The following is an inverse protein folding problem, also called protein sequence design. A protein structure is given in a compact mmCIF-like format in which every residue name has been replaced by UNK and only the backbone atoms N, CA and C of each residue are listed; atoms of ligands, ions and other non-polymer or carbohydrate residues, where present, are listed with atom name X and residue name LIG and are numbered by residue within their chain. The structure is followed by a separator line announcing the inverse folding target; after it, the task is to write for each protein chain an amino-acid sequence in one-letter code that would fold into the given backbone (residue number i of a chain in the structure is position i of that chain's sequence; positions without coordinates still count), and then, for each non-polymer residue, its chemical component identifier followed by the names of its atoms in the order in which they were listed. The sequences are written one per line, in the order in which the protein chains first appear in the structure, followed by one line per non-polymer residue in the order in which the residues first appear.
data_IF_899007910846
#
_entry.id   IF_899007910846
#
_cell.length_a   1.000
_cell.length_b   1.000
_cell.length_c   1.000
_cell.angle_alpha   90.00
_cell.angle_beta   90.00
_cell.angle_gamma   90.00
#
_symmetry.space_group_name_H-M   'P 1'
#
loop_
_entity.id
_entity.type
_entity.pdbx_description
1 polymer ?
#
# COMPACT_ATOMS: atom_id res chain seq x y z
N UNK A 1 -23.78 -18.07 -17.58
CA UNK A 1 -23.18 -17.32 -16.13
C UNK A 1 -23.36 -15.76 -15.86
N UNK A 2 -24.28 -15.26 -15.29
CA UNK A 2 -24.68 -14.16 -15.01
C UNK A 2 -23.51 -13.84 -14.09
N UNK A 3 -22.16 -13.11 -14.09
CA UNK A 3 -21.48 -12.46 -13.34
C UNK A 3 -22.37 -11.57 -12.42
N UNK A 4 -22.47 -11.58 -11.23
CA UNK A 4 -23.10 -10.54 -10.29
C UNK A 4 -22.02 -9.60 -10.06
N UNK A 5 -22.20 -8.69 -10.43
CA UNK A 5 -21.20 -7.40 -9.97
C UNK A 5 -21.74 -7.62 -8.37
N UNK A 6 -20.44 -6.99 -7.65
CA UNK A 6 -20.00 -6.57 -6.19
C UNK A 6 -21.41 -5.46 -5.94
N UNK A 7 -20.98 -5.17 -4.91
CA UNK A 7 -22.14 -4.06 -4.11
C UNK A 7 -20.78 -2.69 -4.36
N UNK A 8 -21.83 -1.44 -4.64
CA UNK A 8 -20.79 -0.40 -5.21
C UNK A 8 -19.73 -0.12 -4.14
N UNK A 9 -19.97 -0.68 -2.67
CA UNK A 9 -18.80 -0.29 -1.52
C UNK A 9 -17.59 -1.41 -1.54
N UNK A 10 -17.71 -2.16 -2.64
CA UNK A 10 -17.01 -3.21 -2.53
C UNK A 10 -16.32 -2.75 -4.25
N UNK A 11 -17.11 -2.33 -5.33
CA UNK A 11 -16.47 -1.76 -6.07
C UNK A 11 -15.28 -0.69 -6.03
N UNK A 12 -15.25 0.10 -5.30
CA UNK A 12 -14.72 1.21 -5.25
C UNK A 12 -13.20 0.13 -4.77
N UNK A 13 -13.16 -0.35 -3.33
CA UNK A 13 -12.33 -0.89 -2.72
C UNK A 13 -11.60 -1.97 -4.11
N UNK A 14 -11.79 -2.44 -4.47
CA UNK A 14 -11.41 -3.14 -5.58
C UNK A 14 -10.53 -2.48 -7.01
N UNK A 15 -11.02 -1.34 -7.03
CA UNK A 15 -10.51 0.05 -8.16
C UNK A 15 -9.43 0.24 -7.35
N UNK A 16 -9.24 0.62 -6.20
CA UNK A 16 -8.37 1.20 -5.28
C UNK A 16 -7.10 -0.18 -4.87
N UNK A 17 -7.45 -1.60 -4.60
CA UNK A 17 -6.69 -2.47 -4.56
C UNK A 17 -6.18 -2.46 -6.74
N UNK A 18 -6.96 -2.28 -7.50
CA UNK A 18 -6.49 -2.65 -8.94
C UNK A 18 -5.32 -1.04 -8.74
N UNK A 19 -5.79 0.16 -8.65
CA UNK A 19 -4.63 1.23 -8.68
C UNK A 19 -3.49 0.55 -7.80
N UNK A 20 -3.53 0.16 -6.66
CA UNK A 20 -2.24 -0.38 -5.80
C UNK A 20 -1.36 -1.45 -6.64
N UNK A 21 -1.95 -2.60 -7.09
CA UNK A 21 -1.64 -3.62 -8.04
C UNK A 21 -1.04 -2.34 -9.27
N UNK A 22 -1.32 -1.85 -10.06
CA UNK A 22 -1.08 -1.48 -11.20
C UNK A 22 0.33 -0.44 -11.06
N UNK A 23 0.42 0.24 -9.82
CA UNK A 23 1.60 0.59 -8.69
C UNK A 23 2.95 -0.11 -8.91
N UNK A 24 2.76 -1.16 -8.52
CA UNK A 24 3.53 -2.56 -8.84
C UNK A 24 4.18 -2.70 -9.56
N UNK A 25 5.66 -2.56 -9.91
CA UNK A 25 6.39 -3.08 -11.42
C UNK A 25 5.70 -4.34 -11.90
N UNK A 26 5.96 -5.51 -11.26
CA UNK A 26 5.30 -6.85 -11.41
C UNK A 26 3.65 -6.55 -12.23
N UNK A 27 2.75 -6.48 -11.01
CA UNK A 27 1.73 -5.73 -11.56
C UNK A 27 1.20 -5.33 -12.30
N UNK A 28 1.63 -4.02 -13.30
CA UNK A 28 1.73 -3.53 -14.08
C UNK A 28 2.29 -4.17 -15.55
N UNK A 29 3.53 -4.76 -15.54
CA UNK A 29 3.76 -5.87 -16.70
C UNK A 29 2.87 -7.18 -16.79
N UNK A 30 2.64 -7.23 -16.05
CA UNK A 30 1.55 -8.60 -16.14
C UNK A 30 0.40 -8.06 -16.71
N UNK A 31 -0.32 -7.28 -16.17
CA UNK A 31 -1.06 -6.78 -17.00
C UNK A 31 -0.96 -6.19 -18.66
N UNK A 32 -0.21 -5.51 -18.93
CA UNK A 32 -0.06 -5.27 -20.15
C UNK A 32 0.38 -6.41 -20.82
N UNK A 33 1.48 -7.30 -20.66
CA UNK A 33 1.25 -8.15 -21.51
C UNK A 33 0.29 -8.96 -21.56
N UNK A 34 -1.17 -9.04 -20.75
CA UNK A 34 -2.03 -9.66 -21.25
C UNK A 34 -2.91 -9.06 -21.77
N UNK A 35 -2.51 -7.31 -21.45
CA UNK A 35 -3.92 -5.82 -22.14
C UNK A 35 -2.80 -6.29 -23.83
N UNK A 36 -1.95 -6.43 -23.89
CA UNK A 36 -1.30 -6.23 -25.77
C UNK A 36 -2.29 -7.33 -26.38
N UNK A 37 -2.72 -8.40 -25.30
CA UNK A 37 -3.73 -9.64 -26.36
C UNK A 37 -4.83 -8.99 -26.75
N UNK A 38 -5.34 -8.08 -25.83
CA UNK A 38 -6.91 -7.70 -25.83
C UNK A 38 -7.24 -6.35 -26.29
N UNK A 39 -6.17 -5.97 -27.03
CA UNK A 39 -6.16 -4.42 -27.92
C UNK A 39 -6.85 -3.53 -26.55
N UNK A 40 -6.88 -3.91 -25.17
CA UNK A 40 -6.55 -2.68 -24.13
C UNK A 40 -5.08 -1.83 -23.58
N UNK A 41 -4.44 -2.15 -24.48
CA UNK A 41 -2.88 -1.36 -24.49
C UNK A 41 -3.16 -0.08 -23.99
N UNK A 42 -3.95 0.88 -25.01
CA UNK A 42 -3.48 2.39 -24.91
C UNK A 42 -4.21 3.26 -22.81
N UNK A 43 -5.48 1.90 -22.99
CA UNK A 43 -5.98 3.06 -21.52
C UNK A 43 -4.85 2.40 -20.32
N UNK A 44 -4.00 1.32 -20.02
CA UNK A 44 -3.14 1.10 -19.38
C UNK A 44 -1.83 2.08 -19.51
N UNK A 45 -1.78 2.17 -20.62
CA UNK A 45 -0.28 2.97 -20.43
C UNK A 45 -0.63 4.56 -20.45
N UNK A 46 -2.05 4.57 -20.71
CA UNK A 46 -2.27 6.56 -20.69
C UNK A 46 -2.45 6.65 -19.12
N UNK A 47 -2.84 5.29 -18.19
CA UNK A 47 -3.12 5.63 -16.81
C UNK A 47 -1.47 5.63 -16.59
N UNK A 48 -0.46 4.71 -17.05
CA UNK A 48 0.13 5.10 -16.37
C UNK A 48 1.14 6.45 -17.04
N UNK A 49 0.78 7.47 -17.81
CA UNK A 49 1.12 8.83 -18.04
C UNK A 49 0.64 9.37 -17.04
N UNK A 50 -0.67 9.42 -16.92
CA UNK A 50 -1.30 10.06 -16.18
C UNK A 50 -0.66 9.68 -14.28
N UNK A 51 -0.35 8.96 -14.05
CA UNK A 51 0.47 8.85 -12.81
C UNK A 51 1.93 8.92 -12.65
N UNK A 52 2.37 9.63 -14.02
CA UNK A 52 3.53 10.31 -14.33
C UNK A 52 3.34 11.36 -13.62
N UNK A 53 2.34 12.02 -14.46
CA UNK A 53 1.85 13.99 -14.11
C UNK A 53 1.73 13.55 -12.43
N UNK A 54 0.91 13.20 -11.72
CA UNK A 54 0.63 13.43 -10.51
C UNK A 54 1.75 13.04 -9.48
N UNK A 55 2.80 12.82 -10.06
CA UNK A 55 4.28 12.42 -9.68
C UNK A 55 5.12 14.04 -9.88
N UNK A 56 4.76 14.84 -10.73
CA UNK A 56 5.45 15.78 -11.49
C UNK A 56 6.21 15.64 -12.13
N UNK A 57 6.17 14.21 -12.64
CA UNK A 57 7.55 13.59 -13.52
C UNK A 57 6.97 14.20 -14.94
N UNK A 58 5.93 14.70 -15.25
CA UNK A 58 5.38 15.08 -16.87
C UNK A 58 4.30 16.32 -16.95
N UNK A 59 4.58 16.98 -17.88
CA UNK A 59 3.86 17.90 -17.70
C UNK A 59 2.14 17.66 -18.44
N UNK A 60 1.19 18.55 -17.53
CA UNK A 60 0.05 18.51 -18.52
C UNK A 60 -0.22 18.69 -19.94
N UNK A 61 0.98 19.63 -20.16
CA UNK A 61 0.69 19.56 -21.82
C UNK A 61 1.07 17.82 -22.58
N UNK A 62 2.24 17.17 -21.69
CA UNK A 62 2.25 16.04 -22.19
C UNK A 62 1.48 15.43 -22.19
N UNK A 63 0.73 15.29 -21.09
CA UNK A 63 -0.39 14.15 -21.49
C UNK A 63 -1.47 14.57 -22.09
N UNK A 64 -1.48 15.97 -22.47
CA UNK A 64 -2.82 16.22 -23.24
C UNK A 64 -2.06 15.78 -25.09
N UNK A 65 -1.12 16.10 -25.67
CA UNK A 65 -0.84 15.47 -26.63
C UNK A 65 -0.24 13.87 -27.46
N UNK A 66 -0.17 13.21 -25.38
CA UNK A 66 0.20 11.70 -25.75
C UNK A 66 -0.94 10.43 -25.92
N UNK A 67 -2.15 11.53 -24.87
CA UNK A 67 -3.21 10.63 -24.39
C UNK A 67 -4.72 11.27 -24.82
N UNK A 68 -4.97 12.49 -24.54
CA UNK A 68 -6.11 13.60 -24.72
C UNK A 68 -5.73 14.24 -26.60
N UNK A 69 -5.11 14.88 -27.32
CA UNK A 69 -5.16 14.86 -28.77
C UNK A 69 -5.54 13.99 -29.34
N UNK A 70 -6.39 14.45 -30.30
CA UNK A 70 -6.79 13.64 -31.64
C UNK A 70 -5.92 12.67 -32.26
N UNK A 71 -6.26 11.43 -32.83
CA UNK A 71 -5.04 10.54 -33.13
C UNK A 71 -3.61 10.31 -32.15
N UNK A 72 -3.65 10.90 -30.87
CA UNK A 72 -2.59 10.79 -29.97
C UNK A 72 -2.33 9.03 -30.07
N UNK A 73 -1.30 9.09 -29.61
CA UNK A 73 -1.26 7.38 -29.70
C UNK A 73 -1.78 6.31 -28.58
N UNK A 74 -2.26 7.48 -27.56
CA UNK A 74 -2.37 6.62 -26.29
C UNK A 74 -4.09 6.85 -26.10
N UNK A 75 -4.57 7.61 -26.92
CA UNK A 75 -6.13 8.03 -27.15
C UNK A 75 -7.18 6.76 -26.97
N UNK A 76 -8.26 7.10 -25.96
CA UNK A 76 -8.75 5.93 -25.79
C UNK A 76 -10.00 6.56 -25.31
N UNK A 77 -11.24 5.78 -25.41
CA UNK A 77 -12.55 6.32 -24.93
C UNK A 77 -13.24 6.86 -24.03
N UNK A 78 -12.02 6.69 -22.88
CA UNK A 78 -11.79 7.69 -21.65
C UNK A 78 -11.32 8.83 -21.52
N UNK A 79 -10.55 9.12 -22.30
CA UNK A 79 -10.30 10.73 -23.12
C UNK A 79 -11.82 11.33 -23.12
N UNK A 80 -12.58 10.65 -23.65
CA UNK A 80 -13.52 12.01 -24.72
C UNK A 80 -14.00 12.89 -24.07
N UNK A 81 -13.91 12.93 -22.84
CA UNK A 81 -15.15 13.66 -21.84
C UNK A 81 -14.14 14.75 -20.67
N UNK A 82 -12.76 14.04 -21.17
CA UNK A 82 -11.66 14.83 -20.47
C UNK A 82 -10.90 15.71 -20.64
N UNK A 83 -10.75 15.70 -22.34
CA UNK A 83 -10.11 16.39 -23.18
C UNK A 83 -10.97 17.65 -23.62
N UNK A 84 -11.80 17.89 -23.49
CA UNK A 84 -12.75 19.74 -22.97
C UNK A 84 -12.02 20.29 -22.36
N UNK A 85 -12.24 19.48 -20.86
CA UNK A 85 -11.38 20.48 -19.28
C UNK A 85 -10.57 20.38 -19.73
N UNK A 86 -9.43 19.16 -20.26
CA UNK A 86 -7.97 19.68 -20.32
C UNK A 86 -7.38 20.92 -21.32
N UNK A 87 -7.65 20.84 -22.58
CA UNK A 87 -8.12 21.85 -23.55
C UNK A 87 -8.17 23.05 -22.65
N UNK A 88 -9.40 23.66 -22.41
CA UNK A 88 -9.68 24.44 -21.59
C UNK A 88 -8.86 25.22 -20.31
N UNK A 89 -8.14 24.23 -19.65
CA UNK A 89 -7.14 24.95 -18.82
C UNK A 89 -5.46 25.12 -19.43
N UNK A 90 -5.82 24.34 -20.27
CA UNK A 90 -4.18 24.80 -21.26
C UNK A 90 -4.35 25.89 -21.54
N UNK A 91 -5.12 26.20 -22.61
CA UNK A 91 -5.83 27.51 -23.29
C UNK A 91 -5.78 28.77 -22.26
N UNK A 92 -5.94 28.57 -21.18
CA UNK A 92 -6.32 29.87 -20.24
C UNK A 92 -5.31 30.70 -20.36
N UNK A 93 -5.34 31.89 -20.47
CA UNK A 93 -4.54 32.75 -20.48
C UNK A 93 -3.77 33.31 -19.18
N UNK A 94 -2.34 32.51 -19.06
CA UNK A 94 -2.02 33.26 -18.05
C UNK A 94 -2.14 34.26 -17.42
N UNK A 95 -2.77 34.65 -15.92
CA UNK A 95 -2.65 35.78 -15.62
C UNK A 95 -1.89 37.09 -15.91
N UNK A 96 -2.18 37.81 -16.48
CA UNK A 96 -1.00 38.74 -17.40
C UNK A 96 -0.47 40.08 -15.88
N UNK A 97 0.36 39.44 -14.68
CA UNK A 97 0.73 39.62 -13.96
C UNK A 97 1.94 38.58 -13.13
N UNK A 98 3.26 38.76 -13.69
CA UNK A 98 4.62 38.36 -13.00
C UNK A 98 4.24 37.96 -11.20
N UNK A 99 3.84 36.72 -11.39
CA UNK A 99 3.86 36.17 -9.92
C UNK A 99 3.97 34.72 -10.18
N UNK A 100 5.08 34.57 -10.33
CA UNK A 100 5.10 33.13 -9.73
C UNK A 100 5.07 33.44 -8.34
N UNK A 101 5.04 32.45 -8.09
CA UNK A 101 4.45 30.58 -8.32
C UNK A 101 3.09 30.65 -9.44
N UNK A 102 3.31 29.55 -10.09
CA UNK A 102 1.45 29.47 -10.91
C UNK A 102 0.33 29.18 -9.36
N UNK A 103 -0.58 29.71 -10.07
CA UNK A 103 -1.52 30.21 -8.65
C UNK A 103 -2.22 28.18 -7.93
N UNK A 104 -2.46 28.17 -7.00
CA UNK A 104 -3.13 26.68 -6.58
C UNK A 104 -3.98 26.51 -7.22
N UNK A 105 -5.18 27.54 -7.30
CA UNK A 105 -6.47 27.25 -8.31
C UNK A 105 -6.04 26.65 -9.96
N UNK A 106 -5.03 26.85 -10.37
CA UNK A 106 -5.29 26.16 -12.05
C UNK A 106 -4.58 24.47 -11.67
N UNK A 107 -3.38 24.51 -10.92
CA UNK A 107 -2.83 23.41 -10.63
C UNK A 107 -3.86 22.06 -10.00
N UNK A 108 -4.67 22.66 -9.02
CA UNK A 108 -5.77 21.83 -7.96
C UNK A 108 -6.79 21.18 -8.98
N UNK A 109 -7.78 22.68 -10.11
CA UNK A 109 -8.34 22.11 -11.47
C UNK A 109 -7.87 21.32 -12.23
N UNK A 110 -6.36 21.36 -12.64
CA UNK A 110 -5.85 20.28 -13.58
C UNK A 110 -5.62 19.32 -12.72
N UNK A 111 -5.31 18.95 -11.52
CA UNK A 111 -5.26 17.71 -10.88
C UNK A 111 -6.40 16.95 -10.72
N UNK A 112 -7.54 17.72 -10.27
CA UNK A 112 -8.80 17.00 -10.10
C UNK A 112 -9.00 16.41 -11.24
N UNK A 113 -9.05 17.16 -12.86
CA UNK A 113 -9.25 16.65 -13.70
C UNK A 113 -8.57 15.51 -14.24
N UNK A 114 -7.28 15.29 -14.24
CA UNK A 114 -6.38 14.62 -14.10
C UNK A 114 -6.79 13.11 -13.24
N UNK A 115 -6.74 13.33 -12.15
CA UNK A 115 -7.56 12.32 -11.07
C UNK A 115 -8.98 11.44 -11.69
N UNK A 116 -9.72 12.64 -12.34
CA UNK A 116 -11.33 11.79 -13.33
C UNK A 116 -10.55 10.66 -14.08
N UNK A 117 -9.42 11.35 -14.46
CA UNK A 117 -9.29 10.78 -15.66
C UNK A 117 -8.34 9.70 -15.72
N UNK A 118 -7.92 8.91 -14.10
CA UNK A 118 -7.18 8.10 -14.04
C UNK A 118 -8.53 7.24 -13.24
N UNK A 119 -9.63 7.84 -13.06
CA UNK A 119 -10.44 6.56 -12.07
C UNK A 119 -11.54 6.39 -13.09
N UNK A 120 -11.59 7.01 -14.72
CA UNK A 120 -12.29 6.25 -15.76
C UNK A 120 -11.21 5.00 -16.34
N UNK A 121 -9.94 5.33 -16.44
CA UNK A 121 -8.99 4.23 -16.76
C UNK A 121 -8.72 3.11 -15.93
N UNK A 122 -8.81 3.31 -14.79
CA UNK A 122 -8.84 1.91 -13.91
C UNK A 122 -10.30 1.55 -13.99
N UNK A 123 -11.48 2.18 -13.96
CA UNK A 123 -12.72 1.71 -14.07
C UNK A 123 -12.66 0.45 -15.39
N UNK A 124 -12.21 0.99 -16.80
CA UNK A 124 -12.07 0.80 -17.70
C UNK A 124 -11.42 -0.65 -17.49
N UNK A 125 -10.04 -0.82 -17.15
CA UNK A 125 -8.93 -1.87 -16.90
C UNK A 125 -9.82 -2.78 -16.31
N UNK A 126 -10.60 -1.98 -15.03
CA UNK A 126 -11.32 -3.45 -14.29
C UNK A 126 -12.59 -4.13 -14.82
N UNK A 127 -13.34 -3.50 -15.65
CA UNK A 127 -14.44 -3.98 -16.34
C UNK A 127 -13.83 -4.93 -17.88
N UNK A 128 -12.79 -4.21 -18.41
CA UNK A 128 -12.66 -4.90 -19.79
C UNK A 128 -11.46 -5.86 -19.63
N UNK A 129 -10.15 -5.88 -18.56
CA UNK A 129 -9.08 -6.31 -19.02
C UNK A 129 -9.03 -7.29 -17.58
N UNK A 130 -9.63 -6.86 -16.43
CA UNK A 130 -9.05 -7.75 -15.31
C UNK A 130 -9.78 -9.36 -15.55
N UNK A 131 -11.17 -8.92 -15.33
CA UNK A 131 -11.97 -10.32 -15.48
C UNK A 131 -11.10 -11.41 -16.46
N UNK A 132 -10.90 -11.28 -17.69
CA UNK A 132 -9.80 -12.13 -18.22
C UNK A 132 -8.27 -12.25 -17.76
N UNK A 133 -7.80 -11.21 -17.19
CA UNK A 133 -6.62 -11.53 -15.98
C UNK A 133 -6.33 -12.35 -15.31
N UNK A 134 -7.56 -12.38 -14.48
CA UNK A 134 -7.54 -13.42 -13.44
C UNK A 134 -7.87 -14.72 -14.12
N UNK A 135 -8.38 -14.88 -15.13
CA UNK A 135 -8.35 -16.55 -15.95
C UNK A 135 -7.27 -17.06 -15.92
N UNK A 136 -6.18 -15.82 -16.33
CA UNK A 136 -4.64 -16.39 -17.16
C UNK A 136 -3.82 -16.21 -16.19
N UNK A 137 -3.74 -15.41 -14.57
CA UNK A 137 -2.67 -15.00 -13.98
C UNK A 137 -3.26 -15.44 -12.54
N UNK A 138 -2.82 -15.84 -11.85
CA UNK A 138 -2.62 -15.95 -10.55
C UNK A 138 -2.23 -15.21 -9.84
N UNK A 139 -1.43 -14.10 -10.43
CA UNK A 139 -1.07 -12.74 -9.89
C UNK A 139 -1.46 -11.73 -9.23
N UNK A 140 -2.68 -11.59 -9.49
CA UNK A 140 -4.40 -10.92 -9.03
C UNK A 140 -4.57 -11.17 -7.51
N UNK A 141 -4.78 -12.69 -7.47
CA UNK A 141 -5.21 -13.36 -6.42
C UNK A 141 -3.79 -13.18 -5.25
N UNK A 142 -2.97 -13.82 -5.93
CA UNK A 142 -1.83 -13.84 -4.67
C UNK A 142 -1.55 -12.16 -4.26
N UNK A 143 -1.47 -11.57 -4.83
CA UNK A 143 -1.61 -9.52 -4.33
C UNK A 143 -3.06 -9.52 -3.52
N UNK A 144 -3.82 -9.91 -3.79
CA UNK A 144 -5.08 -9.36 -2.86
C UNK A 144 -4.70 -10.03 -1.57
N UNK A 145 -3.91 -11.97 -1.63
CA UNK A 145 -3.72 -12.13 -0.49
C UNK A 145 -2.76 -11.74 1.08
N UNK A 146 -2.20 -10.86 0.01
CA UNK A 146 -0.62 -10.30 0.17
C UNK A 146 -1.55 -8.85 0.86
N UNK A 147 -2.41 -8.18 0.28
CA UNK A 147 -2.77 -7.06 1.17
C UNK A 147 -3.56 -7.47 2.67
N UNK A 148 -4.37 -8.75 2.00
CA UNK A 148 -5.02 -8.91 3.38
C UNK A 148 -4.92 -9.19 4.79
N UNK A 149 -3.17 -10.09 3.86
CA UNK A 149 -2.36 -10.45 5.31
C UNK A 149 -2.27 -9.12 6.00
N UNK A 150 -1.53 -8.26 5.38
CA UNK A 150 -1.06 -6.52 5.85
C UNK A 150 -1.78 -6.32 6.69
N UNK A 151 -3.36 -5.80 6.48
CA UNK A 151 -4.29 -5.29 6.70
C UNK A 151 -4.46 -6.08 8.36
N UNK A 152 -4.72 -7.89 8.27
CA UNK A 152 -4.68 -8.43 9.64
C UNK A 152 -3.47 -8.19 10.64
N UNK A 153 -2.42 -7.86 10.06
CA UNK A 153 -1.07 -7.73 11.00
C UNK A 153 -1.31 -6.53 11.54
N UNK A 154 -1.48 -5.39 10.39
CA UNK A 154 -1.98 -4.04 11.26
C UNK A 154 -2.76 -4.03 12.24
N UNK A 155 -4.20 -4.58 12.16
CA UNK A 155 -4.78 -4.66 13.00
C UNK A 155 -4.70 -6.08 14.26
N UNK A 156 -4.11 -6.57 14.35
CA UNK A 156 -2.90 -7.25 15.40
C UNK A 156 -2.29 -6.28 16.26
N UNK A 157 -1.03 -5.47 15.82
CA UNK A 157 -0.75 -4.58 16.10
C UNK A 157 -1.39 -3.37 16.75
N UNK A 158 -2.35 -2.99 16.14
CA UNK A 158 -3.70 -2.30 17.02
C UNK A 158 -3.43 -2.59 18.46
N UNK A 159 -4.12 -4.29 18.04
CA UNK A 159 -4.96 -4.64 19.63
C UNK A 159 -4.23 -5.05 20.38
N UNK A 160 -2.48 -4.95 20.00
CA UNK A 160 -2.07 -5.38 20.44
C UNK A 160 -1.09 -3.92 21.55
N UNK A 161 -1.39 -2.90 21.29
CA UNK A 161 -0.88 -1.85 21.42
C UNK A 161 -2.11 -1.09 22.54
N UNK A 162 -3.42 -1.38 22.21
CA UNK A 162 -4.48 -1.14 22.63
C UNK A 162 -4.28 -1.77 24.44
N UNK A 163 -4.35 -3.40 24.24
CA UNK A 163 -4.16 -4.30 25.43
C UNK A 163 -2.78 -3.64 26.20
N UNK A 164 -2.13 -3.43 25.58
CA UNK A 164 -0.50 -2.99 26.42
C UNK A 164 -0.86 -1.67 27.52
N UNK A 165 -1.74 -0.44 26.21
CA UNK A 165 -2.13 1.02 27.34
C UNK A 165 -3.02 0.60 28.05
N UNK A 166 -4.47 -0.43 27.91
CA UNK A 166 -5.55 -0.57 28.94
C UNK A 166 -4.56 -1.16 30.25
N UNK A 167 -3.51 -2.42 30.32
CA UNK A 167 -2.57 -2.79 31.23
C UNK A 167 -1.57 -1.60 32.16
N UNK A 168 -1.61 -0.70 31.20
CA UNK A 168 -0.69 0.54 32.46
C UNK A 168 -1.22 1.15 32.56
N UNK A 169 -2.79 1.55 32.29
CA UNK A 169 -3.68 2.30 33.00
C UNK A 169 -4.00 1.52 34.17
N UNK A 170 -4.43 0.71 33.70
CA UNK A 170 -4.70 -0.52 35.47
C UNK A 170 -3.90 -0.31 36.50
N UNK A 171 -2.76 -0.20 36.10
CA UNK A 171 -1.70 0.10 37.19
C UNK A 171 -1.01 1.03 38.05
N UNK A 172 -2.26 2.25 37.34
CA UNK A 172 -1.60 3.59 37.85
C UNK A 172 -3.62 3.55 38.77
N UNK A 173 -4.25 2.66 39.06
CA UNK A 173 -5.02 2.67 39.76
C UNK A 173 -5.39 1.59 40.96
N UNK A 174 -3.59 1.49 41.24
CA UNK A 174 -3.92 0.03 42.33
C UNK A 174 -3.02 1.06 43.35
N UNK A 175 -2.57 2.35 42.94
CA UNK A 175 -1.95 2.65 43.84
C UNK A 175 -2.51 3.94 44.55
N UNK A 176 -3.67 3.69 45.59
CA UNK A 176 -3.90 4.70 46.51
C UNK A 176 -4.63 3.51 47.74
N UNK A 177 -3.51 3.20 48.55
CA UNK A 177 -3.65 2.78 50.22
C UNK A 177 -3.71 4.24 50.90
N UNK A 178 -4.81 4.36 51.16
CA UNK A 178 -5.27 4.77 52.63
C UNK A 178 -4.72 4.42 53.97
N UNK A 179 -4.04 5.67 54.55
CA UNK A 179 -3.03 5.60 55.51
C UNK A 179 -3.77 4.70 56.91
N UNK A 180 -3.78 3.91 57.51
CA UNK A 180 -4.27 3.68 59.32
C UNK A 180 -2.83 4.12 59.62
N UNK A 181 -3.01 4.22 61.01
CA UNK A 181 -1.96 5.13 62.23
C UNK A 181 -0.87 3.82 62.65
N UNK A 182 0.11 4.78 63.08
CA UNK A 182 0.94 3.90 63.62
C UNK A 182 0.49 3.18 65.11
N UNK A 183 0.54 2.22 65.64
CA UNK A 183 0.92 1.66 67.25
C UNK A 183 2.32 0.97 67.01
N UNK A 184 2.76 2.01 68.48
CA UNK A 184 4.51 1.99 68.67
C UNK A 184 4.20 0.78 69.90
N UNK A 185 4.50 -0.64 69.93
CA UNK A 185 4.34 -0.89 71.03
C UNK A 185 5.70 -2.29 71.18
N UNK A 186 6.54 -2.51 72.04
CA UNK A 186 7.62 -2.89 71.86
C UNK A 186 7.42 -4.66 72.86
N UNK A 187 7.98 -5.73 72.40
CA UNK A 187 8.85 -6.64 73.47
C UNK A 187 9.33 -7.81 72.93
N UNK A 188 10.54 -8.06 73.10
CA UNK A 188 10.89 -9.32 73.23
C UNK A 188 10.54 -10.76 72.81
N UNK A 189 10.69 -11.69 72.18
CA UNK A 189 11.48 -13.49 72.67
C UNK A 189 11.75 -14.12 71.35
N UNK A 190 13.24 -14.94 72.61
CA UNK A 190 13.73 -15.50 71.82
C UNK A 190 13.35 -17.04 70.97
N UNK A 191 13.74 -17.29 70.02
CA UNK A 191 14.33 -19.08 69.81
C UNK A 191 15.15 -19.03 68.71
N UNK A 192 16.05 -20.33 68.92
CA UNK A 192 16.80 -20.74 67.75
C UNK A 192 16.68 -21.50 66.88
N UNK A 193 17.59 -21.68 65.91
CA UNK A 193 17.79 -23.08 65.13
C UNK A 193 16.65 -23.75 64.56
N UNK A 194 16.38 -24.00 63.04
CA UNK A 194 17.48 -25.32 62.47
C UNK A 194 17.92 -25.12 61.45
N UNK A 195 18.97 -26.17 61.39
CA UNK A 195 20.51 -26.31 60.05
C UNK A 195 20.04 -26.59 59.10
N UNK A 196 20.43 -26.69 58.03
CA UNK A 196 21.52 -27.82 57.24
C UNK A 196 20.48 -28.93 56.21
N UNK A 197 21.29 -29.25 55.21
CA UNK A 197 21.05 -30.53 54.03
C UNK A 197 19.79 -30.36 53.15
N UNK A 198 20.17 -30.70 51.92
CA UNK A 198 21.46 -31.17 51.09
C UNK A 198 21.17 -31.70 50.07
N UNK A 199 22.02 -31.40 48.80
CA UNK A 199 22.32 -32.36 47.93
C UNK A 199 21.35 -31.57 46.55
N UNK A 200 22.32 -31.27 45.38
CA UNK A 200 23.19 -32.00 44.39
C UNK A 200 22.75 -32.68 43.33
N UNK A 201 22.80 -32.84 42.02
CA UNK A 201 23.72 -33.44 40.93
C UNK A 201 23.20 -32.75 39.65
N UNK A 202 24.09 -32.27 39.10
CA UNK A 202 25.13 -32.82 38.07
C UNK A 202 24.12 -33.10 36.45
N UNK A 203 24.91 -33.15 35.15
CA UNK A 203 25.84 -32.83 34.76
C UNK A 203 25.66 -32.81 33.19
N UNK A 204 26.16 -31.00 33.04
CA UNK A 204 27.48 -31.26 31.53
C UNK A 204 26.79 -31.56 30.16
N UNK A 205 28.03 -30.94 29.64
CA UNK A 205 27.48 -30.02 28.36
C UNK A 205 27.64 -30.90 26.61
N UNK A 206 27.14 -30.07 25.35
CA UNK A 206 28.02 -30.03 24.16
C UNK A 206 28.02 -29.11 23.30
N UNK A 207 29.64 -28.95 22.76
CA UNK A 207 29.47 -28.49 21.53
C UNK A 207 29.17 -27.52 20.17
N UNK A 208 29.69 -26.61 19.43
CA UNK A 208 29.58 -26.02 18.21
C UNK A 208 30.18 -26.68 17.19
N UNK A 209 30.58 -26.69 16.16
CA UNK A 209 30.91 -25.34 15.00
C UNK A 209 29.70 -24.86 13.73
N UNK A 210 29.65 -23.69 13.47
CA UNK A 210 30.20 -22.69 12.66
C UNK A 210 30.28 -23.75 10.78
N UNK A 211 30.12 -22.25 10.07
CA UNK A 211 30.40 -22.44 8.13
C UNK A 211 28.69 -22.77 7.80
N UNK A 212 28.75 -22.33 6.08
CA UNK A 212 29.48 -21.44 4.93
C UNK A 212 28.38 -20.76 4.67
N UNK A 213 28.86 -19.08 4.07
CA UNK A 213 28.74 -18.73 2.77
C UNK A 213 28.88 -20.02 1.51
N UNK A 214 28.26 -19.47 0.68
CA UNK A 214 28.68 -19.65 -0.89
C UNK A 214 27.69 -19.05 -1.30
N UNK A 215 28.35 -18.42 -2.56
CA UNK A 215 28.14 -17.38 -3.75
C UNK A 215 28.34 -18.85 -4.65
N UNK A 216 27.23 -18.62 -5.96
CA UNK A 216 27.81 -18.80 -6.92
C UNK A 216 26.97 -18.33 -7.90
N UNK A 217 28.07 -17.42 -8.53
CA UNK A 217 28.10 -17.06 -9.99
C UNK A 217 27.99 -18.19 -11.08
N UNK A 218 27.48 -17.71 -12.21
CA UNK A 218 27.65 -19.03 -13.62
C UNK A 218 27.44 -17.62 -14.97
N UNK A 219 28.10 -17.26 -15.37
CA UNK A 219 27.82 -16.57 -16.71
C UNK A 219 27.02 -17.33 -17.91
N UNK A 220 26.47 -16.72 -19.07
CA UNK A 220 26.33 -16.88 -20.26
C UNK A 220 26.89 -17.79 -20.90
N UNK A 221 25.87 -18.26 -22.14
CA UNK A 221 26.55 -18.26 -23.42
C UNK A 221 24.99 -18.12 -24.33
N UNK A 222 25.29 -17.10 -25.74
CA UNK A 222 24.68 -16.82 -26.65
C UNK A 222 25.35 -17.69 -27.91
N UNK A 223 23.69 -18.17 -28.87
CA UNK A 223 24.70 -19.27 -30.30
C UNK A 223 23.53 -18.87 -30.76
N UNK A 224 24.56 -18.18 -31.86
CA UNK A 224 24.06 -17.73 -33.50
C UNK A 224 22.58 -18.17 -34.01
#
# INVERSE_FOLDING_TARGET
SSRRLPPAKDIHALLDDLTLFLATPLGFDAVLAFAQKEAHTQELLAWAMVEKYKRNLVTAQTVYNQCLEPQSLLWCKAATDIVPAVARILRAPAPLLHVYPPTPASSSSMRHVMDDFSAKLVKTIYFKVLPGFQQHSPAWQEFQTTLKTMDLLESVDKMTQQTSSTANNLSKVSKAEQPLPNFRGNALQHHSEWSQYGNSTSVAPCNKPTESFRKSEISQTITR
#
